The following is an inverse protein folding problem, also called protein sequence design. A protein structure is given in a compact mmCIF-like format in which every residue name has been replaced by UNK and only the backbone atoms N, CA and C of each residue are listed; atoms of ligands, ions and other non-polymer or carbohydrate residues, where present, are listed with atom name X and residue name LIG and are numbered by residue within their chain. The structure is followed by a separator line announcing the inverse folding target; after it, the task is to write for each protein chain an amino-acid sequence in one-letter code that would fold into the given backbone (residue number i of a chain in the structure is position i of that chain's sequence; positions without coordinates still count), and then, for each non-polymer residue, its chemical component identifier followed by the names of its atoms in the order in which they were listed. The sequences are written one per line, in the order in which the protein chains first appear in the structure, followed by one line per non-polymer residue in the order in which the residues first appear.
data_IF_108087753905
#
_entry.id   IF_108087753905
#
_cell.length_a   1.000
_cell.length_b   1.000
_cell.length_c   1.000
_cell.angle_alpha   90.00
_cell.angle_beta   90.00
_cell.angle_gamma   90.00
#
_symmetry.space_group_name_H-M   'P 1'
#
loop_
_entity.id
_entity.type
_entity.pdbx_description
1 polymer ?
#
# COMPACT_ATOMS: atom_id res chain seq x y z
N UNK A 1 39.42 -31.11 -3.10
CA UNK A 1 40.06 -30.16 -4.40
C UNK A 1 38.49 -30.02 -5.04
N UNK A 2 37.10 -29.43 -4.96
CA UNK A 2 36.23 -29.42 -5.19
C UNK A 2 35.96 -28.19 -5.86
N UNK A 3 36.36 -27.84 -7.58
CA UNK A 3 36.10 -26.49 -8.37
C UNK A 3 34.95 -25.98 -8.12
N UNK A 4 34.48 -24.40 -7.75
CA UNK A 4 33.90 -24.44 -7.61
C UNK A 4 33.71 -24.12 -9.00
N UNK A 5 33.00 -24.27 -10.09
CA UNK A 5 32.36 -23.73 -11.15
C UNK A 5 31.70 -22.68 -11.07
N UNK A 6 32.00 -21.51 -11.85
CA UNK A 6 31.37 -19.91 -11.40
C UNK A 6 29.99 -20.34 -12.10
N UNK A 7 28.78 -19.96 -11.06
CA UNK A 7 27.68 -20.23 -11.88
C UNK A 7 27.30 -19.40 -12.69
N UNK A 8 27.11 -19.26 -14.43
CA UNK A 8 27.15 -18.34 -15.26
C UNK A 8 26.10 -17.43 -14.46
N UNK A 9 27.03 -16.26 -14.48
CA UNK A 9 26.31 -14.67 -14.08
C UNK A 9 25.64 -14.43 -15.25
N UNK A 10 24.81 -14.33 -15.17
CA UNK A 10 23.77 -13.77 -16.10
C UNK A 10 24.41 -12.22 -16.65
N UNK A 11 24.47 -12.09 -17.82
CA UNK A 11 24.94 -10.67 -18.18
C UNK A 11 24.11 -9.58 -18.15
N UNK A 12 23.91 -8.98 -16.82
CA UNK A 12 23.31 -7.66 -16.61
C UNK A 12 23.87 -6.36 -17.81
N UNK A 13 23.03 -6.00 -18.44
CA UNK A 13 23.14 -4.64 -18.81
C UNK A 13 23.72 -3.12 -17.83
N UNK A 14 23.04 -3.62 -16.62
CA UNK A 14 23.19 -2.97 -15.96
C UNK A 14 24.19 -3.42 -14.47
N UNK A 15 25.45 -3.41 -13.97
CA UNK A 15 25.24 -4.10 -12.75
C UNK A 15 24.49 -3.67 -11.50
N UNK A 16 24.45 -5.22 -10.86
CA UNK A 16 23.77 -5.26 -9.71
C UNK A 16 24.13 -4.39 -9.02
N UNK A 17 25.29 -4.20 -8.31
CA UNK A 17 26.17 -3.52 -7.73
C UNK A 17 26.14 -2.38 -7.42
N UNK A 18 25.40 -1.30 -9.07
CA UNK A 18 25.23 -0.14 -9.21
C UNK A 18 24.06 0.53 -8.76
N UNK A 19 24.36 1.60 -8.26
CA UNK A 19 23.07 2.55 -7.66
C UNK A 19 22.19 2.50 -8.20
N UNK A 20 22.17 2.79 -10.00
CA UNK A 20 21.19 2.86 -11.19
C UNK A 20 20.07 1.31 -11.09
N UNK A 21 20.96 0.21 -11.27
CA UNK A 21 20.24 -1.04 -10.73
C UNK A 21 19.01 -0.95 -9.15
N UNK A 22 19.58 -0.22 -8.29
CA UNK A 22 19.03 0.09 -6.94
C UNK A 22 17.56 0.35 -7.20
N UNK A 23 17.85 1.62 -7.75
CA UNK A 23 17.04 3.05 -7.91
C UNK A 23 15.97 2.55 -8.96
N UNK A 24 16.68 1.61 -10.38
CA UNK A 24 15.65 0.75 -11.10
C UNK A 24 14.21 0.03 -10.57
N UNK A 25 15.09 -0.61 -9.67
CA UNK A 25 13.95 -2.07 -9.21
C UNK A 25 13.35 -0.80 -7.79
N UNK A 26 14.07 -0.47 -7.39
CA UNK A 26 13.01 0.62 -6.47
C UNK A 26 11.97 1.64 -7.05
N UNK A 27 11.96 2.49 -8.25
CA UNK A 27 10.76 2.87 -8.55
C UNK A 27 10.18 1.61 -9.30
N UNK A 28 10.52 0.37 -9.69
CA UNK A 28 9.81 -0.68 -10.36
C UNK A 28 8.30 -1.14 -9.17
N UNK A 29 8.99 -1.09 -7.98
CA UNK A 29 8.49 -1.76 -6.97
C UNK A 29 7.48 -0.73 -6.21
N UNK A 30 8.10 0.57 -6.68
CA UNK A 30 7.07 1.99 -6.40
C UNK A 30 5.40 2.01 -7.02
N UNK A 31 5.64 1.80 -8.31
CA UNK A 31 4.62 1.73 -9.58
C UNK A 31 3.51 1.79 -8.81
N UNK A 32 3.42 0.74 -8.51
CA UNK A 32 2.03 0.40 -7.44
C UNK A 32 1.35 1.37 -6.17
N UNK A 33 2.23 2.00 -5.17
CA UNK A 33 2.31 3.07 -4.95
C UNK A 33 1.94 4.70 -5.66
N UNK A 34 2.11 4.23 -6.87
CA UNK A 34 2.58 6.39 -7.76
C UNK A 34 0.59 5.60 -8.25
N UNK A 35 0.43 4.31 -8.51
CA UNK A 35 -0.87 4.51 -9.08
C UNK A 35 -1.94 4.04 -8.52
N UNK A 36 -1.71 4.32 -6.66
CA UNK A 36 -2.70 4.47 -5.97
C UNK A 36 -2.85 5.75 -5.34
N UNK A 37 -1.65 6.36 -4.91
CA UNK A 37 -1.46 7.71 -4.32
C UNK A 37 -1.69 8.65 -4.95
N UNK A 38 -0.88 9.11 -6.39
CA UNK A 38 -1.58 9.85 -7.30
C UNK A 38 -3.02 10.18 -7.51
N UNK A 39 -3.59 8.94 -7.15
CA UNK A 39 -5.59 9.20 -7.77
C UNK A 39 -5.69 10.11 -6.76
N UNK A 40 -5.56 9.72 -5.21
CA UNK A 40 -6.55 10.24 -4.29
C UNK A 40 -6.88 11.57 -4.50
N UNK A 41 -6.08 12.79 -4.72
CA UNK A 41 -6.70 13.85 -4.71
C UNK A 41 -7.40 14.03 -6.05
N UNK A 42 -7.61 13.27 -6.94
CA UNK A 42 -8.30 13.54 -8.63
C UNK A 42 -9.76 12.71 -8.06
N UNK A 43 -10.29 11.98 -6.75
CA UNK A 43 -11.36 11.50 -7.24
C UNK A 43 -12.62 11.99 -7.10
N UNK A 44 -12.24 13.23 -6.04
CA UNK A 44 -13.64 14.59 -6.47
C UNK A 44 -13.79 14.93 -8.05
N UNK A 45 -12.94 15.13 -9.06
CA UNK A 45 -12.71 15.46 -9.99
C UNK A 45 -13.45 14.13 -11.10
N UNK A 46 -12.87 12.84 -11.06
CA UNK A 46 -14.09 11.85 -11.32
C UNK A 46 -15.00 11.45 -11.25
N UNK A 47 -15.60 12.02 -9.58
CA UNK A 47 -17.23 12.11 -8.97
C UNK A 47 -18.21 13.03 -10.34
N UNK A 48 -17.09 14.28 -9.92
CA UNK A 48 -17.91 15.17 -10.59
C UNK A 48 -18.40 15.45 -12.28
N UNK A 49 -17.05 14.80 -12.99
CA UNK A 49 -17.01 14.13 -14.12
C UNK A 49 -17.99 13.20 -14.87
N UNK A 50 -18.06 12.25 -14.46
CA UNK A 50 -18.81 11.05 -14.54
C UNK A 50 -20.54 11.18 -13.94
N UNK A 51 -20.89 12.40 -12.88
CA UNK A 51 -22.22 12.47 -12.34
C UNK A 51 -22.73 11.25 -11.52
N UNK A 52 -21.57 10.75 -10.55
CA UNK A 52 -21.47 9.90 -9.92
C UNK A 52 -21.74 10.29 -8.49
N UNK A 53 -21.81 8.89 -7.69
CA UNK A 53 -21.61 9.49 -6.05
C UNK A 53 -20.52 9.30 -5.80
N UNK A 54 -20.03 9.10 -4.70
CA UNK A 54 -18.89 9.24 -4.02
C UNK A 54 -18.35 7.94 -4.02
N UNK A 55 -18.79 6.96 -3.66
CA UNK A 55 -18.86 5.93 -3.10
C UNK A 55 -18.32 5.02 -4.34
N UNK A 56 -19.08 5.49 -5.94
CA UNK A 56 -18.61 4.54 -6.94
C UNK A 56 -17.45 5.03 -7.43
N UNK A 57 -16.98 6.48 -7.27
CA UNK A 57 -15.88 6.73 -7.43
C UNK A 57 -14.57 5.85 -6.54
N UNK A 58 -14.98 6.29 -5.52
CA UNK A 58 -13.57 5.39 -4.28
C UNK A 58 -13.85 3.85 -4.57
N UNK A 59 -14.44 3.00 -5.81
CA UNK A 59 -14.87 1.69 -6.66
C UNK A 59 -13.55 1.44 -7.63
N UNK A 60 -12.93 2.64 -8.02
CA UNK A 60 -11.57 2.75 -8.77
C UNK A 60 -10.83 2.43 -7.44
N UNK A 61 -10.47 2.91 -6.58
CA UNK A 61 -9.05 2.62 -5.46
C UNK A 61 -9.75 1.49 -5.10
N UNK A 62 -10.88 0.89 -4.49
CA UNK A 62 -10.95 -0.37 -4.25
C UNK A 62 -11.04 -1.57 -5.76
N UNK A 63 -11.60 -1.27 -6.46
CA UNK A 63 -10.67 -2.40 -7.77
C UNK A 63 -9.77 -2.30 -8.27
N UNK A 64 -8.88 -1.06 -7.92
CA UNK A 64 -7.51 -1.43 -8.02
C UNK A 64 -6.59 -2.15 -6.94
N UNK A 65 -7.07 -1.86 -5.73
CA UNK A 65 -7.05 -2.95 -4.86
C UNK A 65 -7.23 -4.37 -4.65
N UNK A 66 -8.00 -4.64 -5.41
CA UNK A 66 -8.81 -5.86 -5.42
C UNK A 66 -7.28 -6.61 -6.40
N UNK A 67 -7.87 -5.88 -7.80
CA UNK A 67 -6.37 -6.56 -8.69
C UNK A 67 -5.13 -6.83 -7.64
N UNK A 68 -4.66 -5.46 -7.26
CA UNK A 68 -3.27 -5.74 -6.78
C UNK A 68 -3.29 -6.94 -5.77
N UNK A 69 -3.75 -7.33 -4.96
CA UNK A 69 -4.19 -8.39 -4.26
C UNK A 69 -4.38 -9.68 -5.05
N UNK A 70 -5.10 -10.14 -6.37
CA UNK A 70 -4.97 -10.62 -7.31
C UNK A 70 -3.58 -10.47 -7.99
N UNK A 71 -3.04 -9.98 -7.77
CA UNK A 71 -1.96 -10.30 -8.79
C UNK A 71 -0.63 -10.45 -7.64
N UNK A 72 -0.79 -9.89 -6.42
CA UNK A 72 0.07 -10.23 -5.69
C UNK A 72 0.21 -11.88 -5.48
N UNK A 73 -0.77 -12.69 -5.18
CA UNK A 73 -0.86 -14.35 -5.21
C UNK A 73 -0.24 -14.54 -6.05
N UNK A 74 -0.42 -14.13 -7.55
CA UNK A 74 -0.14 -14.71 -8.61
C UNK A 74 1.13 -14.96 -9.32
N UNK A 75 2.00 -13.08 -8.88
CA UNK A 75 3.33 -12.80 -9.54
C UNK A 75 4.44 -13.63 -8.80
N UNK A 76 4.06 -13.79 -7.56
CA UNK A 76 4.96 -14.74 -7.26
C UNK A 76 5.80 -15.85 -7.75
N UNK A 77 4.26 -17.12 -7.85
CA UNK A 77 4.31 -18.24 -8.60
C UNK A 77 4.97 -18.34 -9.72
N UNK A 78 4.45 -16.97 -10.47
CA UNK A 78 4.53 -17.12 -11.89
C UNK A 78 5.79 -16.89 -12.30
N UNK A 79 6.61 -15.95 -11.79
CA UNK A 79 7.57 -15.77 -11.43
C UNK A 79 8.90 -16.61 -11.12
N UNK A 80 8.44 -17.62 -10.53
CA UNK A 80 9.19 -18.36 -9.97
C UNK A 80 9.49 -19.62 -10.95
N UNK A 81 7.91 -19.85 -11.83
CA UNK A 81 8.23 -20.63 -12.91
C UNK A 81 8.29 -19.80 -14.15
N UNK A 82 8.10 -18.96 -14.36
CA UNK A 82 8.50 -18.53 -16.19
C UNK A 82 9.35 -17.60 -16.03
N UNK A 83 10.36 -17.05 -14.52
CA UNK A 83 11.55 -16.48 -14.43
C UNK A 83 10.83 -14.80 -14.39
N UNK A 84 11.82 -13.87 -13.66
CA UNK A 84 11.89 -13.17 -12.55
C UNK A 84 11.55 -11.66 -14.27
N UNK A 85 12.66 -11.77 -15.00
CA UNK A 85 12.10 -10.55 -15.98
C UNK A 85 11.20 -10.50 -17.35
N UNK A 86 10.53 -11.95 -17.54
CA UNK A 86 9.04 -12.12 -18.01
C UNK A 86 8.25 -11.68 -17.77
N UNK A 87 7.71 -11.89 -16.03
CA UNK A 87 6.87 -12.13 -15.53
C UNK A 87 6.75 -10.41 -14.96
N UNK A 88 7.45 -9.28 -14.70
CA UNK A 88 8.17 -8.19 -14.77
C UNK A 88 7.54 -7.73 -15.27
N UNK A 89 8.00 -7.58 -17.00
CA UNK A 89 7.69 -7.11 -17.99
C UNK A 89 6.43 -7.40 -18.25
N UNK A 90 5.46 -8.44 -18.39
CA UNK A 90 4.52 -8.71 -18.27
C UNK A 90 3.36 -7.78 -17.44
N UNK A 91 3.52 -7.44 -16.46
CA UNK A 91 3.08 -6.83 -15.53
C UNK A 91 3.13 -5.74 -15.73
N UNK A 92 3.78 -4.92 -15.95
CA UNK A 92 4.13 -3.76 -16.55
C UNK A 92 3.47 -3.13 -17.68
N UNK A 93 3.39 -4.16 -18.11
CA UNK A 93 2.59 -3.35 -19.53
C UNK A 93 1.32 -4.15 -19.68
N UNK A 94 0.76 -5.44 -19.04
CA UNK A 94 -0.73 -5.07 -18.14
C UNK A 94 -1.19 -3.54 -17.86
N UNK A 95 -0.02 -3.10 -16.71
CA UNK A 95 -0.53 -1.61 -15.90
C UNK A 95 -0.75 -0.40 -16.60
N UNK A 96 0.31 -0.55 -18.04
CA UNK A 96 0.51 0.31 -18.72
C UNK A 96 -0.73 0.52 -19.56
N UNK A 97 -1.21 -0.35 -20.25
CA UNK A 97 -1.97 -0.77 -21.26
C UNK A 97 -3.55 -0.71 -20.52
N UNK A 98 -3.81 -0.97 -19.50
CA UNK A 98 -4.60 -0.81 -18.58
C UNK A 98 -4.82 0.68 -18.08
N UNK A 99 -3.49 1.51 -17.87
CA UNK A 99 -3.33 2.57 -17.61
C UNK A 99 -4.22 3.64 -18.81
N UNK A 100 -3.21 3.35 -20.50
CA UNK A 100 -4.25 4.05 -21.41
C UNK A 100 -5.17 4.01 -22.08
N UNK A 101 -5.95 2.40 -20.96
CA UNK A 101 -7.59 3.00 -21.09
C UNK A 101 -8.01 3.33 -19.99
N UNK A 102 -7.62 3.96 -18.85
CA UNK A 102 -7.87 4.86 -17.70
C UNK A 102 -7.98 5.82 -18.15
N UNK A 103 -6.85 6.62 -19.12
CA UNK A 103 -7.18 7.71 -19.66
C UNK A 103 -8.38 8.52 -20.73
N UNK A 104 -8.68 6.96 -21.22
CA UNK A 104 -9.65 7.04 -22.52
C UNK A 104 -11.39 6.50 -21.77
N UNK A 105 -11.68 6.27 -20.27
CA UNK A 105 -12.81 5.65 -19.83
C UNK A 105 -13.33 7.02 -19.75
N UNK A 106 -14.66 6.30 -20.68
CA UNK A 106 -15.95 7.10 -20.80
C UNK A 106 -17.02 6.69 -20.22
N UNK A 107 -16.64 5.58 -19.03
CA UNK A 107 -17.95 5.40 -18.24
C UNK A 107 -16.52 4.92 -16.34
N UNK A 108 -17.48 5.29 -15.67
CA UNK A 108 -16.99 4.62 -13.68
C UNK A 108 -16.87 3.29 -13.86
N UNK A 109 -18.09 2.53 -14.66
CA UNK A 109 -17.85 1.24 -14.54
C UNK A 109 -16.51 0.60 -15.55
N UNK A 110 -16.08 1.12 -16.63
CA UNK A 110 -15.08 0.92 -17.43
C UNK A 110 -13.99 1.61 -16.50
N UNK A 111 -13.67 2.27 -16.11
CA UNK A 111 -12.79 2.86 -15.23
C UNK A 111 -12.56 2.12 -13.99
N UNK A 112 -13.23 1.61 -13.27
CA UNK A 112 -13.41 0.68 -12.23
C UNK A 112 -12.71 -0.52 -12.38
N UNK A 113 -12.94 -1.16 -13.69
CA UNK A 113 -12.73 -2.31 -14.33
C UNK A 113 -10.99 -2.32 -14.89
N UNK A 114 -11.09 -1.27 -15.50
CA UNK A 114 -9.51 -0.84 -15.67
C UNK A 114 -8.76 -0.58 -15.09
N UNK A 115 -8.98 0.24 -13.84
CA UNK A 115 -7.94 0.09 -12.59
C UNK A 115 -7.67 -1.52 -12.20
N UNK A 116 -8.71 -2.62 -11.71
CA UNK A 116 -8.29 -3.34 -11.34
C UNK A 116 -7.37 -3.98 -12.26
N UNK A 117 -7.61 -4.64 -13.61
CA UNK A 117 -6.31 -4.45 -14.15
C UNK A 117 -5.11 -4.26 -14.03
N UNK A 118 -5.07 -2.54 -14.23
CA UNK A 118 -4.30 -1.72 -13.83
C UNK A 118 -3.24 -2.17 -12.44
N UNK A 119 -4.35 -2.37 -11.46
CA UNK A 119 -3.40 -3.12 -9.79
C UNK A 119 -3.23 -4.55 -10.19
N UNK A 120 -3.55 -5.22 -10.97
CA UNK A 120 -3.04 -6.84 -10.94
C UNK A 120 -1.67 -6.71 -12.13
N UNK A 121 -1.51 -5.65 -12.80
CA UNK A 121 -0.32 -5.66 -13.30
C UNK A 121 0.55 -5.08 -12.42
N UNK A 122 0.83 -4.08 -12.16
CA UNK A 122 1.22 -3.16 -11.25
C UNK A 122 1.70 -4.05 -9.34
N UNK A 123 1.50 -5.43 -9.35
CA UNK A 123 1.21 -6.01 -8.17
C UNK A 123 2.84 -6.87 -8.64
N UNK A 124 3.21 -7.30 -10.01
CA UNK A 124 4.03 -7.55 -10.58
C UNK A 124 5.33 -7.13 -9.69
N UNK A 125 5.37 -5.38 -10.23
CA UNK A 125 6.76 -4.64 -9.60
C UNK A 125 6.86 -5.09 -8.14
N UNK A 126 6.25 -4.94 -7.51
CA UNK A 126 6.24 -5.13 -5.97
C UNK A 126 6.69 -6.69 -5.38
N UNK A 127 5.45 -7.50 -5.97
CA UNK A 127 6.53 -8.95 -5.91
C UNK A 127 7.55 -9.11 -5.87
N UNK A 128 7.67 -9.00 -7.86
CA UNK A 128 9.06 -9.80 -8.10
C UNK A 128 10.35 -8.95 -8.13
N UNK A 129 9.91 -7.26 -7.93
CA UNK A 129 11.45 -6.38 -8.04
C UNK A 129 12.06 -7.08 -6.57
N UNK A 130 11.55 -7.20 -5.35
CA UNK A 130 11.38 -7.41 -4.04
C UNK A 130 12.18 -8.85 -4.47
N UNK A 131 12.23 -9.83 -4.90
CA UNK A 131 12.59 -10.95 -5.28
C UNK A 131 13.80 -11.15 -5.81
N UNK A 132 14.17 -10.16 -7.20
CA UNK A 132 14.98 -9.55 -8.06
C UNK A 132 16.09 -9.13 -7.13
N UNK A 133 15.79 -8.15 -5.85
CA UNK A 133 17.17 -7.94 -4.96
C UNK A 133 17.36 -9.26 -4.16
N UNK A 134 16.56 -10.17 -4.15
CA UNK A 134 17.20 -11.33 -2.87
C UNK A 134 17.67 -12.02 -3.55
N UNK A 135 17.83 -12.20 -5.28
CA UNK A 135 18.51 -13.44 -5.89
C UNK A 135 19.87 -12.99 -6.33
N UNK A 136 19.82 -11.44 -6.32
CA UNK A 136 21.26 -10.35 -7.01
C UNK A 136 21.84 -10.19 -5.42
N UNK A 137 21.74 -10.02 -4.12
CA UNK A 137 22.17 -9.69 -2.68
C UNK A 137 22.58 -10.52 -1.85
N UNK A 138 23.38 -10.87 -1.34
CA UNK A 138 22.87 -11.95 0.06
C UNK A 138 24.24 -10.79 1.04
N UNK A 139 23.07 -11.59 2.34
CA UNK A 139 23.44 -10.59 3.86
C UNK A 139 23.61 -9.41 3.76
N UNK A 140 24.89 -9.04 4.31
CA UNK A 140 24.39 -7.07 4.64
C UNK A 140 23.88 -6.38 3.55
N UNK A 141 24.58 -6.69 2.24
CA UNK A 141 24.16 -5.94 0.55
C UNK A 141 22.71 -6.50 0.75
N UNK A 142 22.33 -7.30 0.52
CA UNK A 142 20.60 -7.72 0.85
C UNK A 142 19.94 -6.44 1.61
N UNK A 143 20.23 -6.65 2.71
CA UNK A 143 19.49 -5.58 3.51
C UNK A 143 19.57 -4.40 3.36
N UNK A 144 20.98 -3.85 3.06
CA UNK A 144 21.41 -2.85 2.35
C UNK A 144 20.33 -2.02 1.09
N UNK A 145 19.81 -3.32 0.34
CA UNK A 145 19.36 -2.71 -0.70
C UNK A 145 17.75 -2.59 -0.72
N UNK A 146 17.56 -3.97 0.02
CA UNK A 146 16.19 -3.51 0.94
C UNK A 146 15.55 -2.31 1.27
N UNK A 147 16.82 -1.78 2.18
CA UNK A 147 16.47 -0.77 2.92
C UNK A 147 16.08 0.44 2.01
N UNK A 148 17.15 0.61 1.18
CA UNK A 148 17.14 1.67 0.01
C UNK A 148 15.88 1.44 -0.83
N UNK A 149 15.16 0.39 -1.48
CA UNK A 149 13.68 0.52 -1.77
C UNK A 149 12.71 1.10 -0.80
N UNK A 150 12.56 0.48 0.47
CA UNK A 150 11.96 0.96 1.48
C UNK A 150 11.88 2.30 1.46
N UNK A 151 13.06 3.00 1.43
CA UNK A 151 13.62 4.20 0.74
C UNK A 151 12.47 5.23 0.09
N UNK A 152 12.68 4.45 -1.31
CA UNK A 152 11.99 5.11 -2.24
C UNK A 152 10.66 5.27 -2.24
N UNK A 153 10.12 3.61 -1.76
CA UNK A 153 8.45 3.78 -1.54
C UNK A 153 7.89 4.51 -0.74
N UNK A 154 8.45 4.95 0.15
CA UNK A 154 7.75 5.53 1.34
C UNK A 154 7.98 7.24 0.87
N UNK A 155 9.07 7.84 -0.08
CA UNK A 155 8.50 8.75 -1.12
C UNK A 155 7.05 9.24 -1.59
N UNK A 156 7.04 8.03 -2.10
CA UNK A 156 5.97 8.40 -3.11
C UNK A 156 4.28 8.58 -1.95
N UNK A 157 4.33 7.88 -0.79
CA UNK A 157 2.91 8.86 -0.56
C UNK A 157 3.16 10.17 0.01
N UNK A 158 4.61 10.68 0.46
CA UNK A 158 4.44 11.68 0.91
C UNK A 158 4.47 13.11 -0.01
N UNK A 159 5.34 12.44 -1.69
CA UNK A 159 5.15 13.49 -2.44
C UNK A 159 4.32 13.26 -3.53
N UNK A 160 3.37 12.01 -3.77
CA UNK A 160 2.99 11.82 -4.35
C UNK A 160 1.43 13.08 -4.37
N UNK A 161 0.58 12.40 -3.45
CA UNK A 161 -0.21 13.36 -3.19
C UNK A 161 -0.33 14.88 -3.29
N UNK A 162 0.71 15.64 -3.17
CA UNK A 162 1.35 17.36 -3.30
C UNK A 162 1.36 17.86 -4.56
N UNK A 163 2.13 16.48 -5.50
CA UNK A 163 2.24 16.60 -6.64
C UNK A 163 0.90 16.40 -7.79
N UNK A 164 0.17 15.57 -7.30
CA UNK A 164 -1.13 15.66 -7.87
C UNK A 164 -1.74 16.63 -7.76
N UNK A 165 -1.56 17.24 -6.14
CA UNK A 165 -2.90 18.79 -6.23
C UNK A 165 -2.39 19.27 -7.00
N UNK A 166 -0.62 20.46 -7.11
CA UNK A 166 -0.25 20.83 -8.36
C UNK A 166 -0.56 20.39 -9.66
N UNK A 167 -0.63 19.07 -10.20
CA UNK A 167 -1.10 18.82 -11.46
C UNK A 167 -2.40 18.91 -11.63
N UNK A 168 -3.82 19.36 -11.04
CA UNK A 168 -4.96 19.05 -10.86
C UNK A 168 -4.68 20.72 -11.24
N UNK A 169 -4.04 21.51 -11.05
CA UNK A 169 -4.23 22.99 -11.36
C UNK A 169 -4.10 23.36 -12.92
N UNK A 170 -2.92 22.69 -13.83
CA UNK A 170 -2.95 22.72 -15.39
C UNK A 170 -3.47 21.52 -15.90
N UNK A 171 -4.25 20.05 -15.54
CA UNK A 171 -4.82 19.31 -16.56
C UNK A 171 -5.73 18.58 -15.62
N UNK A 172 -6.54 17.75 -16.23
CA UNK A 172 -7.49 17.08 -15.60
C UNK A 172 -7.11 15.67 -15.15
N UNK A 173 -7.44 14.79 -14.49
CA UNK A 173 -7.33 13.25 -13.72
C UNK A 173 -7.19 12.57 -14.69
N UNK A 174 -7.29 12.93 -16.04
CA UNK A 174 -7.20 11.67 -17.08
C UNK A 174 -4.98 12.41 -17.55
N UNK A 175 -5.44 13.56 -17.53
CA UNK A 175 -3.73 14.60 -16.80
C UNK A 175 -2.70 13.51 -16.18
N UNK A 176 -3.28 13.27 -14.84
CA UNK A 176 -2.41 12.67 -14.20
C UNK A 176 -2.46 10.79 -14.27
N UNK A 177 -3.57 10.15 -14.91
CA UNK A 177 -3.44 8.69 -15.39
C UNK A 177 -2.26 8.78 -16.65
N UNK A 178 -2.39 10.11 -17.49
CA UNK A 178 -1.21 9.78 -18.50
C UNK A 178 -0.29 10.04 -18.27
N UNK A 179 0.59 10.61 -17.47
CA UNK A 179 2.00 10.67 -16.32
C UNK A 179 2.03 9.87 -15.58
N UNK A 180 1.04 8.80 -14.88
CA UNK A 180 0.86 7.78 -14.10
C UNK A 180 1.60 6.51 -15.12
N UNK A 181 1.26 6.69 -16.63
CA UNK A 181 1.13 5.49 -17.33
C UNK A 181 2.44 5.79 -18.11
N UNK A 182 2.89 6.88 -18.46
CA UNK A 182 4.20 7.18 -19.28
C UNK A 182 5.46 6.74 -18.02
N UNK A 183 5.03 7.23 -17.00
CA UNK A 183 6.31 6.70 -16.07
C UNK A 183 6.27 5.15 -16.39
N UNK A 184 5.28 4.07 -16.03
CA UNK A 184 5.79 3.06 -15.97
C UNK A 184 6.05 2.38 -16.83
N UNK A 185 5.20 2.84 -18.61
CA UNK A 185 6.00 2.94 -19.67
C UNK A 185 7.79 3.44 -19.54
N UNK A 186 8.28 4.03 -19.14
CA UNK A 186 9.50 4.45 -19.20
C UNK A 186 10.07 3.73 -18.13
N UNK A 187 9.88 3.32 -17.19
CA UNK A 187 10.35 1.72 -16.48
C UNK A 187 10.36 1.16 -17.03
N UNK A 188 9.41 0.88 -17.74
CA UNK A 188 8.78 -0.78 -18.13
C UNK A 188 10.10 -0.99 -19.49
N UNK A 189 10.44 -0.16 -20.13
CA UNK A 189 11.40 0.49 -21.28
C UNK A 189 12.93 0.08 -20.18
N UNK A 190 13.27 1.00 -19.47
CA UNK A 190 14.55 0.71 -18.77
C UNK A 190 14.64 -1.10 -18.42
N UNK A 191 13.54 -1.41 -17.98
CA UNK A 191 13.78 -2.95 -17.55
C UNK A 191 13.95 -3.90 -18.89
N UNK A 192 13.29 -3.50 -19.48
CA UNK A 192 13.51 -3.84 -20.90
C UNK A 192 15.07 -4.26 -21.00
N UNK A 193 15.26 -3.21 -21.43
CA UNK A 193 16.67 -2.83 -21.96
C UNK A 193 18.01 -2.88 -20.97
N UNK A 194 17.69 -2.79 -19.23
CA UNK A 194 18.72 -2.61 -18.60
C UNK A 194 18.90 -4.15 -17.43
N UNK A 195 17.93 -4.76 -17.26
CA UNK A 195 17.55 -5.69 -15.72
C UNK A 195 17.65 -7.23 -17.13
N UNK A 196 18.53 -8.15 -16.35
CA UNK A 196 18.57 -9.47 -17.33
C UNK A 196 17.72 -10.16 -16.23
N UNK A 197 17.64 -11.68 -16.84
CA UNK A 197 16.74 -12.37 -15.80
C UNK A 197 17.46 -12.94 -14.88
N UNK A 198 17.18 -12.86 -13.73
CA UNK A 198 17.84 -13.03 -12.12
C UNK A 198 17.63 -14.73 -11.74
N UNK A 199 16.90 -15.27 -11.94
CA UNK A 199 16.31 -16.59 -11.69
C UNK A 199 17.21 -17.81 -12.28
N UNK A 200 18.15 -18.15 -11.17
CA UNK A 200 18.95 -19.02 -11.74
C UNK A 200 18.53 -21.05 -12.41
N UNK A 201 17.17 -20.47 -12.18
CA UNK A 201 16.41 -22.59 -11.48
C UNK A 201 14.85 -22.05 -11.63
N UNK A 202 14.53 -22.18 -12.59
CA UNK A 202 12.59 -22.53 -13.01
C UNK A 202 12.30 -23.61 -12.02
N UNK A 203 10.93 -23.45 -10.87
CA UNK A 203 10.61 -24.25 -10.20
C UNK A 203 8.91 -24.56 -11.31
N UNK A 204 9.19 -25.46 -11.62
CA UNK A 204 7.72 -25.69 -12.77
C UNK A 204 6.36 -26.02 -11.71
N UNK A 205 6.82 -26.44 -10.43
CA UNK A 205 5.54 -26.68 -9.48
C UNK A 205 5.38 -25.79 -8.73
N UNK A 206 5.87 -24.33 -8.89
CA UNK A 206 5.82 -23.00 -8.45
C UNK A 206 3.81 -22.86 -8.08
N UNK A 207 3.81 -23.34 -9.81
CA UNK A 207 2.18 -22.70 -9.81
C UNK A 207 1.24 -23.89 -9.77
N UNK A 208 1.55 -24.47 -9.29
CA UNK A 208 0.69 -25.89 -8.22
C UNK A 208 -0.90 -24.97 -7.95
N UNK A 209 -2.16 -25.31 -8.35
CA UNK A 209 -3.01 -24.44 -7.32
C UNK A 209 -3.22 -25.22 -6.38
N UNK A 210 -2.85 -26.97 -5.90
CA UNK A 210 -3.40 -27.51 -4.71
C UNK A 210 -2.22 -27.18 -3.64
N UNK A 211 -1.07 -26.72 -4.20
CA UNK A 211 0.41 -26.37 -3.21
C UNK A 211 -0.19 -24.80 -2.67
N UNK A 212 -0.72 -24.19 -4.07
CA UNK A 212 -0.77 -22.83 -3.07
C UNK A 212 -2.09 -23.08 -2.53
N UNK A 213 -2.87 -23.51 -2.74
CA UNK A 213 -4.31 -23.57 -1.56
C UNK A 213 -4.14 -24.18 -0.23
N UNK A 214 -3.36 -25.35 -0.80
CA UNK A 214 -2.95 -25.84 1.17
C UNK A 214 -1.91 -24.81 1.73
N UNK A 215 -1.04 -24.16 1.24
CA UNK A 215 -0.22 -23.21 2.14
C UNK A 215 -0.98 -21.79 2.61
N UNK A 216 -1.89 -21.61 1.94
CA UNK A 216 -3.24 -20.70 1.95
C UNK A 216 -3.46 -21.01 3.37
N UNK A 217 -4.41 -21.47 3.07
CA UNK A 217 -5.37 -22.89 4.48
C UNK A 217 -4.56 -23.30 5.16
N UNK A 218 -3.47 -23.47 5.39
CA UNK A 218 -2.56 -23.65 6.33
C UNK A 218 -2.38 -22.29 7.15
N UNK A 219 -2.21 -21.21 6.54
CA UNK A 219 -1.82 -20.11 7.73
C UNK A 219 -3.19 -19.49 7.65
N UNK A 220 -4.47 -19.35 7.44
CA UNK A 220 -5.19 -18.79 7.31
C UNK A 220 -5.84 -19.44 8.43
N UNK A 221 -5.76 -21.10 8.91
CA UNK A 221 -6.10 -21.51 10.33
C UNK A 221 -5.30 -21.44 11.32
N UNK A 222 -3.84 -20.73 11.31
CA UNK A 222 -3.37 -20.10 12.07
C UNK A 222 -3.61 -19.02 12.75
N UNK A 223 -4.41 -18.88 13.93
CA UNK A 223 -5.14 -17.62 15.13
C UNK A 223 -3.76 -17.04 15.47
N UNK A 224 -2.66 -17.35 15.93
CA UNK A 224 -1.30 -17.00 16.33
C UNK A 224 -0.35 -15.48 15.29
N UNK A 225 -0.93 -16.17 13.56
CA UNK A 225 -0.54 -15.77 12.38
C UNK A 225 -1.58 -14.70 12.15
N UNK A 226 -3.25 -14.77 12.14
CA UNK A 226 -4.01 -14.27 11.48
C UNK A 226 -4.20 -13.10 12.11
N UNK A 227 -4.25 -12.82 13.75
CA UNK A 227 -4.80 -11.91 14.58
C UNK A 227 -3.46 -10.81 14.06
N UNK A 228 -1.91 -10.92 13.87
CA UNK A 228 -1.48 -10.14 13.41
C UNK A 228 -1.72 -9.49 12.16
N UNK A 229 -1.45 -10.32 11.13
CA UNK A 229 -2.28 -9.68 9.71
C UNK A 229 -3.38 -9.14 9.65
N UNK A 230 -4.50 -9.13 10.99
CA UNK A 230 -5.78 -8.72 10.78
C UNK A 230 -5.56 -7.05 11.43
N UNK A 231 -4.74 -7.17 12.11
CA UNK A 231 -5.08 -5.87 13.07
C UNK A 231 -3.78 -5.20 11.70
N UNK A 232 -3.03 -5.57 11.06
CA UNK A 232 -2.22 -4.85 10.06
C UNK A 232 -3.22 -4.18 9.07
N UNK A 233 -3.89 -5.02 8.69
CA UNK A 233 -5.36 -5.10 8.02
C UNK A 233 -6.05 -4.08 7.97
N UNK A 234 -6.64 -4.08 9.53
CA UNK A 234 -7.45 -2.95 9.84
C UNK A 234 -7.06 -1.65 9.35
N UNK A 235 -6.14 -1.55 10.53
CA UNK A 235 -4.83 -0.73 10.50
C UNK A 235 -4.61 0.53 8.75
N UNK A 236 -3.97 -0.49 8.37
CA UNK A 236 -3.99 -0.27 6.69
C UNK A 236 -5.15 0.53 5.92
N UNK A 237 -6.11 -0.55 6.47
CA UNK A 237 -7.34 0.11 5.60
C UNK A 237 -8.10 1.19 6.07
N UNK A 238 -7.73 1.33 7.51
CA UNK A 238 -7.69 2.59 8.29
C UNK A 238 -6.96 4.34 7.29
N UNK A 239 -6.16 4.16 7.24
CA UNK A 239 -5.12 4.77 6.41
C UNK A 239 -5.86 5.08 4.92
N UNK A 240 -5.82 4.12 4.40
CA UNK A 240 -6.33 4.08 3.03
C UNK A 240 -7.88 4.71 2.99
N UNK A 241 -8.75 4.52 3.29
CA UNK A 241 -9.62 4.86 3.59
C UNK A 241 -9.58 6.49 4.36
N UNK A 242 -9.21 7.04 4.85
CA UNK A 242 -9.09 8.39 5.17
C UNK A 242 -8.44 9.17 4.24
N UNK A 243 -7.54 8.22 3.65
CA UNK A 243 -6.51 9.50 2.58
C UNK A 243 -7.77 9.26 1.30
N UNK A 244 -8.44 8.21 1.06
CA UNK A 244 -9.30 8.79 -0.13
C UNK A 244 -10.25 9.39 0.06
N UNK A 245 -11.33 9.43 1.45
CA UNK A 245 -12.37 10.42 1.66
C UNK A 245 -11.84 11.73 1.78
N UNK A 246 -10.50 12.16 2.41
CA UNK A 246 -10.20 13.10 3.11
C UNK A 246 -10.52 14.28 1.71
N UNK A 247 -10.42 14.18 0.44
CA UNK A 247 -10.27 14.68 -0.59
C UNK A 247 -11.78 15.29 -0.56
N UNK A 248 -12.44 14.96 -0.35
CA UNK A 248 -13.97 15.12 -0.68
C UNK A 248 -14.46 16.12 0.46
N UNK A 249 -13.97 15.18 1.43
CA UNK A 249 -14.08 16.34 3.33
C UNK A 249 -13.35 17.99 2.84
N UNK A 250 -12.25 17.67 2.32
CA UNK A 250 -11.56 19.46 1.97
C UNK A 250 -12.25 20.17 1.27
N UNK A 251 -12.99 19.75 0.06
CA UNK A 251 -13.70 20.11 -0.72
C UNK A 251 -15.38 20.90 -0.27
N UNK A 252 -15.86 19.94 0.23
CA UNK A 252 -17.54 19.64 0.66
C UNK A 252 -17.79 20.41 1.68
N UNK A 253 -16.65 20.41 3.21
CA UNK A 253 -17.13 20.80 4.18
C UNK A 253 -15.80 21.90 4.20
N UNK A 254 -14.88 21.99 4.14
CA UNK A 254 -14.17 23.26 4.10
C UNK A 254 -13.74 24.16 2.82
N UNK A 255 -14.38 23.92 1.80
CA UNK A 255 -14.05 24.58 0.24
C UNK A 255 -12.35 24.63 -0.01
N UNK A 256 -11.55 23.83 0.28
CA UNK A 256 -10.17 23.53 0.32
C UNK A 256 -9.72 23.94 -1.02
N UNK A 257 -9.08 24.50 -1.56
CA UNK A 257 -8.27 23.77 -3.11
C UNK A 257 -7.00 22.51 -3.34
N UNK A 258 -6.91 21.98 -4.00
CA UNK A 258 -6.76 21.04 -4.06
C UNK A 258 -5.11 20.13 -4.55
N UNK A 259 -4.29 21.65 -4.29
CA UNK A 259 -3.04 21.70 -3.57
C UNK A 259 -2.93 21.66 -2.61
N UNK A 260 -3.88 22.38 -1.46
CA UNK A 260 -4.06 22.19 -0.57
C UNK A 260 -4.37 20.95 0.28
N UNK A 261 -5.34 20.12 -0.27
CA UNK A 261 -5.68 19.28 -0.18
C UNK A 261 -4.29 18.04 -0.46
N UNK A 262 -4.33 17.85 -1.26
CA UNK A 262 -2.74 17.29 -1.59
C UNK A 262 -1.58 17.30 -0.52
N UNK A 263 -1.36 18.77 -0.12
CA UNK A 263 -0.41 18.94 0.89
C UNK A 263 -0.92 18.08 2.25
N UNK A 264 -1.73 18.59 2.77
CA UNK A 264 -2.69 17.43 4.02
C UNK A 264 -2.18 16.07 3.73
N UNK A 265 -3.03 15.29 2.36
CA UNK A 265 -2.77 14.27 2.37
C UNK A 265 -0.98 13.61 2.55
N UNK A 266 -0.30 14.64 2.05
CA UNK A 266 1.56 14.26 2.02
C UNK A 266 1.38 14.06 3.76
N UNK A 267 0.85 14.94 4.46
CA UNK A 267 1.28 15.15 5.77
C UNK A 267 1.28 13.85 6.40
N UNK A 268 0.01 13.32 6.61
CA UNK A 268 -0.58 11.71 7.16
C UNK A 268 0.70 10.79 6.39
N UNK A 269 1.43 10.58 5.39
CA UNK A 269 2.43 9.72 5.33
C UNK A 269 3.47 10.29 5.48
N UNK A 270 3.75 11.52 6.37
CA UNK A 270 4.98 12.20 6.75
C UNK A 270 4.74 11.71 8.51
N UNK A 271 3.50 11.20 9.26
CA UNK A 271 2.87 11.19 10.20
C UNK A 271 3.16 9.06 10.56
N UNK A 272 3.01 8.43 9.34
CA UNK A 272 3.29 7.41 9.59
C UNK A 272 4.70 6.64 9.42
N UNK A 273 5.37 7.89 8.38
CA UNK A 273 7.10 7.74 8.29
C UNK A 273 7.77 7.86 9.98
N UNK A 274 7.23 8.91 10.55
CA UNK A 274 7.33 9.38 12.02
C UNK A 274 7.55 7.94 12.86
N UNK A 275 5.59 7.54 12.85
CA UNK A 275 5.78 6.58 13.49
C UNK A 275 6.72 5.01 13.40
N UNK A 276 6.67 4.64 12.13
CA UNK A 276 8.21 3.60 11.76
C UNK A 276 9.16 4.06 12.37
N UNK A 277 10.06 5.53 12.62
CA UNK A 277 10.77 5.98 12.83
C UNK A 277 11.21 5.73 14.50
N UNK A 278 10.00 5.86 15.41
CA UNK A 278 9.61 5.63 16.59
C UNK A 278 10.08 4.59 16.77
N UNK A 279 9.48 3.26 15.87
CA UNK A 279 9.63 1.98 16.23
C UNK A 279 10.65 1.42 16.20
N UNK A 280 11.88 2.23 15.03
CA UNK A 280 13.20 1.58 15.18
C UNK A 280 13.81 1.84 16.17
N UNK A 281 13.44 3.04 16.97
CA UNK A 281 14.15 3.55 18.58
C UNK A 281 13.46 2.78 19.61
N UNK A 282 12.43 2.28 19.27
CA UNK A 282 12.15 1.45 21.00
C UNK A 282 12.20 -0.57 20.35
N UNK A 283 12.72 -0.76 19.57
CA UNK A 283 12.73 -2.47 19.15
C UNK A 283 13.80 -2.64 20.01
N UNK A 284 14.04 -3.39 20.30
CA UNK A 284 15.19 -3.81 21.62
C UNK A 284 15.44 -3.22 22.55
N UNK A 285 14.93 -1.75 22.99
CA UNK A 285 14.10 -1.32 24.25
C UNK A 285 13.77 -1.79 25.13
N UNK A 286 12.25 -1.87 24.21
CA UNK A 286 11.45 -2.02 25.05
C UNK A 286 10.51 -3.81 24.08
N UNK A 287 9.57 -4.57 25.05
CA UNK A 287 9.13 -5.28 24.48
C UNK A 287 8.15 -5.34 23.58
N UNK A 288 7.94 -6.03 22.45
CA UNK A 288 7.17 -5.93 21.33
C UNK A 288 5.75 -5.75 22.01
N UNK A 289 4.82 -6.30 22.84
CA UNK A 289 3.98 -6.38 23.74
C UNK A 289 3.43 -5.19 23.91
N UNK A 290 4.93 -4.43 24.51
CA UNK A 290 4.38 -3.06 25.65
C UNK A 290 4.06 -2.27 24.13
N UNK A 291 4.91 -2.40 23.30
CA UNK A 291 4.81 -1.47 21.93
C UNK A 291 3.46 -1.60 21.33
N UNK A 292 3.18 -2.79 21.04
CA UNK A 292 1.63 -2.75 20.24
C UNK A 292 0.60 -2.88 20.83
N UNK A 293 0.62 -2.75 22.21
CA UNK A 293 -0.73 -2.39 23.19
C UNK A 293 -0.61 -0.68 22.83
N UNK A 294 0.09 -0.14 23.32
CA UNK A 294 0.13 1.13 23.55
C UNK A 294 0.33 1.64 21.93
N UNK A 295 0.83 1.60 20.57
CA UNK A 295 0.24 2.19 19.47
C UNK A 295 -1.00 1.59 19.28
N UNK A 296 -1.73 0.31 19.60
CA UNK A 296 -2.99 -0.18 19.43
C UNK A 296 -4.27 1.01 20.48
N UNK A 297 -3.95 0.76 21.49
CA UNK A 297 -4.38 1.67 22.20
C UNK A 297 -4.42 3.05 21.92
N UNK A 298 -3.43 3.90 21.90
CA UNK A 298 -3.03 5.37 21.03
C UNK A 298 -3.96 5.64 19.50
N UNK A 299 -3.57 4.27 18.84
CA UNK A 299 -4.75 4.40 17.62
C UNK A 299 -6.75 4.73 17.61
N UNK A 300 -7.08 3.91 18.94
CA UNK A 300 -8.10 3.43 19.34
C UNK A 300 -8.65 5.14 20.13
N UNK A 301 -7.80 5.38 20.79
CA UNK A 301 -8.40 7.00 21.29
C UNK A 301 -7.88 7.90 20.09
N UNK A 302 -7.20 7.68 19.23
CA UNK A 302 -6.94 8.94 18.05
C UNK A 302 -8.65 8.61 17.14
N UNK A 303 -8.94 7.53 16.88
CA UNK A 303 -9.89 7.62 16.19
C UNK A 303 -11.42 7.64 16.59
N UNK A 304 -11.76 7.56 18.40
CA UNK A 304 -12.15 8.61 19.02
C UNK A 304 -12.20 9.57 18.81
N UNK A 305 -11.68 10.43 19.43
CA UNK A 305 -11.11 11.69 19.00
C UNK A 305 -11.53 12.48 17.58
N UNK A 306 -11.07 11.83 16.90
CA UNK A 306 -11.39 12.13 15.20
C UNK A 306 -13.26 11.77 15.44
N UNK A 307 -13.77 10.89 15.87
CA UNK A 307 -15.31 10.46 15.28
C UNK A 307 -15.44 11.86 16.46
N UNK A 308 -15.10 12.47 17.71
CA UNK A 308 -15.84 13.46 18.20
C UNK A 308 -15.62 15.06 17.70
N UNK A 309 -14.64 15.18 16.91
CA UNK A 309 -13.91 16.38 16.17
C UNK A 309 -14.92 15.97 15.13
N UNK A 310 -15.25 14.87 14.42
CA UNK A 310 -15.89 14.95 12.80
C UNK A 310 -17.57 15.15 13.63
N UNK A 311 -18.30 14.57 14.14
CA UNK A 311 -19.02 15.19 14.93
C UNK A 311 -19.35 16.33 15.00
N UNK A 312 -18.98 17.11 16.20
CA UNK A 312 -18.83 18.18 16.44
C UNK A 312 -19.01 19.24 15.17
N UNK A 313 -17.99 18.95 13.87
CA UNK A 313 -17.99 19.56 12.67
C UNK A 313 -19.72 19.62 12.12
N UNK A 314 -19.83 17.88 12.15
CA UNK A 314 -21.21 17.69 11.55
C UNK A 314 -22.49 18.52 11.86
N UNK A 315 -22.59 18.49 13.37
CA UNK A 315 -23.43 19.38 14.38
C UNK A 315 -23.05 20.82 14.12
N UNK A 316 -21.85 21.22 13.36
CA UNK A 316 -21.87 23.16 13.28
C UNK A 316 -21.21 23.54 14.77
N UNK A 317 -20.97 22.87 15.75
CA UNK A 317 -20.16 22.63 16.89
C UNK A 317 -19.04 23.44 16.89
N UNK A 318 -18.06 22.61 15.61
CA UNK A 318 -16.79 22.63 15.35
C UNK A 318 -16.31 23.98 14.06
N UNK A 319 -15.89 24.95 13.61
CA UNK A 319 -15.68 24.97 12.15
C UNK A 319 -14.89 25.71 11.60
N UNK A 320 -14.54 26.47 10.63
CA UNK A 320 -13.35 27.19 10.06
C UNK A 320 -11.67 26.18 10.25
N UNK A 321 -10.50 26.72 9.97
CA UNK A 321 -9.45 26.58 10.11
C UNK A 321 -9.22 25.49 11.64
N UNK A 322 -9.62 25.64 13.16
CA UNK A 322 -9.38 25.03 13.89
C UNK A 322 -9.94 24.01 14.31
N UNK A 323 -11.20 23.65 13.62
CA UNK A 323 -11.51 22.69 13.75
C UNK A 323 -10.73 21.40 12.42
N UNK A 324 -10.75 22.34 11.30
CA UNK A 324 -9.51 21.53 10.21
C UNK A 324 -8.49 21.08 11.14
N UNK A 325 -7.74 21.91 12.14
CA UNK A 325 -6.36 21.53 12.29
C UNK A 325 -6.40 20.63 13.14
N UNK A 326 -7.41 20.34 14.06
CA UNK A 326 -7.81 19.79 15.11
C UNK A 326 -8.47 18.08 14.39
N UNK A 327 -8.90 18.19 13.09
CA UNK A 327 -9.45 16.81 12.57
C UNK A 327 -8.06 16.20 12.15
N UNK A 328 -7.54 16.85 11.58
CA UNK A 328 -6.10 16.77 11.11
C UNK A 328 -4.98 15.74 11.78
N UNK A 329 -5.07 16.64 12.97
CA UNK A 329 -4.01 16.49 14.29
C UNK A 329 -4.87 15.26 14.79
N UNK A 330 -6.16 14.80 14.80
CA UNK A 330 -6.28 13.51 15.41
C UNK A 330 -6.25 12.24 14.77
N UNK A 331 -5.52 12.29 12.80
CA UNK A 331 -6.25 11.60 11.75
C UNK A 331 -4.52 11.41 12.04
N UNK A 332 -3.38 11.96 12.23
CA UNK A 332 -2.35 12.16 12.08
C UNK A 332 -1.50 11.07 13.36
N UNK A 333 -2.04 11.32 14.82
CA UNK A 333 -1.86 10.47 15.46
C UNK A 333 -2.26 9.05 15.11
N UNK A 334 -3.56 8.70 14.62
CA UNK A 334 -3.74 7.29 14.21
C UNK A 334 -2.74 7.43 13.16
N UNK A 335 -2.11 8.00 12.19
CA UNK A 335 -1.01 7.30 10.79
C UNK A 335 0.32 7.22 11.92
N UNK A 336 0.47 7.46 12.72
CA UNK A 336 1.78 7.40 13.64
C UNK A 336 1.68 6.53 14.42
N UNK A 337 0.33 6.53 15.05
CA UNK A 337 0.36 4.92 15.58
C UNK A 337 0.20 4.18 14.76
N UNK A 338 -0.26 3.54 13.59
CA UNK A 338 -0.27 3.10 12.57
C UNK A 338 1.33 2.67 12.16
N UNK A 339 2.26 3.77 11.80
CA UNK A 339 3.51 3.86 11.59
C UNK A 339 4.37 2.79 12.71
N UNK A 340 3.84 2.83 13.90
CA UNK A 340 4.53 1.86 14.91
C UNK A 340 4.31 0.99 14.91
N UNK A 341 3.07 0.34 15.08
CA UNK A 341 2.35 -0.86 14.54
C UNK A 341 2.88 -1.41 13.99
N UNK A 342 2.84 -0.97 12.46
CA UNK A 342 3.40 -2.40 11.31
C UNK A 342 4.44 -2.97 10.94
N UNK A 343 5.31 -2.47 11.58
CA UNK A 343 6.48 -3.39 11.98
C UNK A 343 6.45 -4.45 12.79
N UNK A 344 6.06 -3.66 13.52
CA UNK A 344 5.83 -4.63 14.58
C UNK A 344 5.39 -6.14 14.50
N UNK A 345 3.92 -5.80 13.79
CA UNK A 345 3.02 -7.07 13.18
C UNK A 345 3.69 -7.43 12.15
N UNK A 346 4.34 -6.91 11.56
CA UNK A 346 4.95 -8.03 10.48
C UNK A 346 6.07 -9.18 11.22
N UNK A 347 6.74 -8.21 11.84
CA UNK A 347 8.01 -9.50 12.58
C UNK A 347 7.36 -10.39 13.24
N UNK A 348 5.99 -10.22 14.40
CA UNK A 348 5.37 -11.09 14.88
C UNK A 348 4.54 -12.15 13.85
N UNK A 349 4.31 -11.65 12.38
CA UNK A 349 3.41 -12.55 11.75
C UNK A 349 4.71 -13.36 11.01
N UNK A 350 5.80 -13.26 10.68
CA UNK A 350 6.95 -14.10 10.10
C UNK A 350 7.54 -14.51 10.90
N UNK A 351 7.51 -14.38 12.34
CA UNK A 351 8.23 -15.36 13.22
C UNK A 351 8.37 -16.55 12.78
N UNK A 352 6.66 -16.89 13.21
CA UNK A 352 6.31 -18.41 13.21
C UNK A 352 6.32 -19.11 11.72
N UNK A 353 6.76 -18.24 10.66
CA UNK A 353 6.51 -18.83 9.09
C UNK A 353 8.15 -18.59 8.59
N UNK A 354 9.10 -18.33 9.28
CA UNK A 354 10.49 -17.91 8.48
C UNK A 354 10.84 -19.02 7.53
N UNK A 355 10.20 -20.58 8.20
CA UNK A 355 10.36 -21.62 6.38
C UNK A 355 9.66 -21.02 5.25
N UNK A 356 8.73 -20.43 5.16
CA UNK A 356 8.44 -19.72 4.07
C UNK A 356 7.84 -18.73 3.87
N UNK A 357 8.75 -17.49 4.43
CA UNK A 357 8.62 -16.49 4.57
C UNK A 357 8.08 -16.03 3.23
N UNK A 358 8.51 -15.66 2.11
CA UNK A 358 7.83 -15.59 0.72
C UNK A 358 6.64 -15.28 0.57
N UNK A 359 5.88 -16.58 0.62
CA UNK A 359 4.65 -17.09 0.86
C UNK A 359 3.74 -16.53 1.77
N UNK A 360 4.54 -16.20 2.63
CA UNK A 360 3.49 -15.47 4.10
C UNK A 360 3.45 -14.12 3.48
N UNK A 361 4.25 -13.19 3.33
CA UNK A 361 4.45 -12.26 3.03
C UNK A 361 3.39 -11.42 2.18
N UNK A 362 3.34 -12.37 1.06
CA UNK A 362 2.44 -12.19 -0.22
C UNK A 362 1.30 -12.20 0.10
N UNK A 363 0.96 -13.37 1.32
CA UNK A 363 -0.69 -13.23 1.76
C UNK A 363 -0.75 -12.42 2.85
N UNK A 364 0.14 -11.94 3.60
CA UNK A 364 0.16 -10.66 4.60
C UNK A 364 -0.64 -9.34 3.62
N UNK A 365 0.53 -9.38 2.58
CA UNK A 365 0.15 -8.20 2.10
C UNK A 365 -1.38 -7.89 1.36
N UNK A 366 -1.75 -9.21 0.63
CA UNK A 366 -3.04 -10.12 0.35
C UNK A 366 -4.25 -9.59 0.84
N UNK A 367 -4.25 -9.79 2.01
CA UNK A 367 -4.77 -9.57 3.06
C UNK A 367 -5.41 -8.35 3.86
N UNK A 368 -4.17 -7.65 4.17
CA UNK A 368 -4.20 -6.04 4.52
C UNK A 368 -5.02 -5.28 2.67
N UNK A 369 -4.09 -5.80 1.43
CA UNK A 369 -4.71 -4.97 0.32
C UNK A 369 -6.34 -5.01 0.20
N UNK A 370 -6.90 -6.33 0.37
CA UNK A 370 -8.65 -6.80 0.33
C UNK A 370 -8.92 -6.12 1.28
N UNK A 371 -8.87 -5.79 2.86
CA UNK A 371 -9.40 -5.25 4.00
C UNK A 371 -9.05 -3.98 3.65
N UNK A 372 -7.93 -2.95 3.08
CA UNK A 372 -8.28 -1.68 2.87
C UNK A 372 -8.75 -1.43 1.37
N UNK A 373 -9.23 -2.33 0.26
CA UNK A 373 -10.27 -2.36 -0.25
C UNK A 373 -11.65 -1.96 -0.32
N UNK A 374 -12.04 -3.21 0.85
CA UNK A 374 -13.26 -3.41 1.99
C UNK A 374 -13.61 -1.79 2.57
N UNK A 375 -12.82 -1.59 3.01
CA UNK A 375 -12.86 -0.53 4.09
C UNK A 375 -12.60 1.01 3.12
N UNK A 376 -11.95 1.14 2.24
CA UNK A 376 -12.47 2.27 1.31
C UNK A 376 -13.68 2.44 0.52
N UNK A 377 -14.23 1.32 0.17
CA UNK A 377 -15.73 1.29 -0.49
C UNK A 377 -16.73 1.42 1.02
N UNK A 378 -16.25 0.96 2.07
CA UNK A 378 -17.03 1.07 3.27
C UNK A 378 -16.88 2.40 3.83
N UNK A 379 -16.36 3.25 3.21
CA UNK A 379 -16.06 4.41 3.91
C UNK A 379 -16.52 5.75 2.80
N UNK A 380 -16.78 5.41 1.56
CA UNK A 380 -17.46 6.22 0.55
C UNK A 380 -19.09 5.53 0.65
N UNK A 381 -19.35 4.55 1.20
CA UNK A 381 -20.77 4.71 1.68
C UNK A 381 -21.80 5.48 2.37
N UNK A 382 -20.34 5.31 3.41
CA UNK A 382 -20.69 5.85 4.76
C UNK A 382 -20.58 7.58 4.81
N UNK A 383 -20.11 8.12 3.41
CA UNK A 383 -19.88 9.36 3.37
C UNK A 383 -21.19 10.42 3.05
N UNK A 384 -21.76 11.35 3.51
CA UNK A 384 -22.84 12.10 3.55
C UNK A 384 -22.51 13.74 3.05
N UNK A 385 -21.26 13.87 2.94
CA UNK A 385 -20.68 15.04 2.82
C UNK A 385 -19.95 15.92 4.04
N UNK A 386 -20.26 15.18 5.57
CA UNK A 386 -19.46 16.21 6.38
C UNK A 386 -18.04 14.70 6.65
N UNK A 387 -17.27 15.10 7.82
CA UNK A 387 -16.24 14.63 8.11
C UNK A 387 -16.57 13.17 9.32
N UNK A 388 -18.04 13.04 9.21
CA UNK A 388 -17.99 12.32 10.49
C UNK A 388 -17.71 10.58 9.91
N UNK A 389 -17.76 10.23 8.46
CA UNK A 389 -17.43 9.30 7.86
C UNK A 389 -15.79 8.55 8.11
N UNK A 390 -15.26 9.39 8.30
CA UNK A 390 -13.71 9.46 8.59
C UNK A 390 -13.33 9.09 10.11
N UNK A 391 -14.50 9.80 11.29
CA UNK A 391 -14.68 9.40 12.79
C UNK A 391 -14.80 7.94 12.51
N UNK A 392 -16.08 7.66 11.98
CA UNK A 392 -16.84 6.16 12.04
C UNK A 392 -15.63 5.20 11.66
N UNK A 393 -15.16 5.20 10.44
CA UNK A 393 -14.11 4.13 9.69
C UNK A 393 -12.79 4.35 10.77
N UNK A 394 -12.56 5.05 11.29
CA UNK A 394 -11.14 5.47 12.17
C UNK A 394 -11.38 4.73 13.33
N UNK A 395 -12.89 5.04 14.13
CA UNK A 395 -13.27 4.16 15.54
C UNK A 395 -13.07 2.72 15.12
N UNK A 396 -14.20 2.19 14.45
CA UNK A 396 -14.40 1.16 13.86
C UNK A 396 -13.07 0.30 13.75
N UNK A 397 -11.71 0.56 12.97
CA UNK A 397 -11.11 -0.27 12.79
C UNK A 397 -10.00 0.03 14.16
N UNK A 398 -9.76 0.60 14.61
CA UNK A 398 -8.64 1.05 15.53
C UNK A 398 -9.47 -0.10 16.65
N UNK A 399 -11.02 0.12 17.06
CA UNK A 399 -11.64 -0.41 17.88
C UNK A 399 -11.35 -2.37 17.91
N UNK A 400 -11.46 -2.85 16.62
CA UNK A 400 -11.40 -4.03 16.51
C UNK A 400 -10.08 -4.36 16.31
N UNK A 401 -9.01 -3.41 16.15
CA UNK A 401 -7.51 -3.75 15.99
C UNK A 401 -7.16 -3.83 17.16
N UNK A 402 -7.65 -2.74 17.91
CA UNK A 402 -7.65 -2.36 19.89
C UNK A 402 -7.98 -4.19 20.28
N UNK A 403 -9.18 -4.86 20.31
CA UNK A 403 -9.88 -6.05 20.25
C UNK A 403 -8.92 -6.94 20.20
N UNK A 404 -8.82 -7.40 18.63
CA UNK A 404 -8.16 -8.23 18.11
C UNK A 404 -6.65 -8.48 19.07
N UNK A 405 -6.17 -7.59 19.36
CA UNK A 405 -5.13 -7.62 20.20
C UNK A 405 -5.04 -8.02 21.67
N UNK A 406 -6.25 -7.35 22.11
CA UNK A 406 -6.41 -7.83 23.58
C UNK A 406 -6.88 -9.09 23.72
N UNK A 407 -7.46 -9.57 23.17
CA UNK A 407 -8.00 -11.07 22.84
C UNK A 407 -7.48 -12.34 22.22
N UNK A 408 -6.88 -12.01 21.40
CA UNK A 408 -6.15 -12.73 20.61
C UNK A 408 -4.50 -12.84 20.86
N UNK A 409 -4.26 -11.67 19.91
CA UNK A 409 -2.80 -11.72 19.12
C UNK A 409 -1.38 -11.09 20.48
N UNK A 410 -1.84 -11.12 22.14
CA UNK A 410 -1.60 -10.93 23.49
C UNK A 410 -0.98 -12.17 23.99
N UNK A 411 -2.07 -12.89 23.81
CA UNK A 411 -1.75 -14.69 24.34
C UNK A 411 -0.33 -14.93 23.48
N UNK A 412 -0.10 -14.85 22.00
CA UNK A 412 0.79 -15.19 21.75
C UNK A 412 2.37 -14.63 21.70
N UNK A 413 2.76 -13.12 22.51
CA UNK A 413 3.42 -12.26 22.51
C UNK A 413 4.39 -12.79 23.67
N UNK A 414 5.73 -13.08 24.00
CA UNK A 414 6.65 -12.99 24.97
C UNK A 414 6.19 -12.18 25.75
N UNK A 415 6.56 -12.35 27.15
CA UNK A 415 6.25 -10.80 27.86
C UNK A 415 7.91 -10.33 27.82
#
# INVERSE_FOLDING_TARGET
MQQNTPSSRAHFPLNPDSLGFILLIGFVVAIQAICTMLMLPALPQIAQEFHTTPDLAQLTISGFLIGLASGQLVSGALSDRFGRRRVLLGGIALSVLAGVGCTMAQSIESLITLRALQGMGSAAGMVVGRAVIRDCFEGNRALKAMSMLSAIVSIVPMAGPPLTGLMLHWTSWRGVYAFITTFSLVIGLLVWLRIAESLARPDPRATDPRRMGANILAMLRRADCMSFVLIGSLMYGGLISVVSILGFVARDSFALDTGVTGALLGSMALSYSGGAIINNRLAGRWPMRRILRLSTTAAFLSGLATLAIALGIAHGLLSGLPALALLITAMMCFNLSFGVTNPTVMVMFLKPMAHMAGTASALAATVQTLGGALLVWLAGYLYDGTPAAIGYSLTLVSFLAFLIYRLSAARYMPD
#
